data_IF_517737114083
#
_entry.id   IF_517737114083
#
_cell.length_a   1.000
_cell.length_b   1.000
_cell.length_c   1.000
_cell.angle_alpha   90.00
_cell.angle_beta   90.00
_cell.angle_gamma   90.00
#
_symmetry.space_group_name_H-M   'P 1'
#
loop_
_entity.id
_entity.type
_entity.pdbx_description
1 polymer ?
#
# COMPACT_ATOMS: atom_id res chain seq x y z
N UNK A 1 8.87 -8.46 -15.95
CA UNK A 1 9.24 -9.26 -16.51
C UNK A 1 10.61 -9.21 -16.20
N UNK A 2 11.30 -8.43 -16.27
CA UNK A 2 12.86 -8.70 -15.32
C UNK A 2 13.19 -9.26 -14.36
N UNK A 3 12.21 -8.98 -13.46
CA UNK A 3 12.21 -9.57 -11.85
C UNK A 3 11.52 -10.70 -11.62
N UNK A 4 11.71 -11.49 -12.40
CA UNK A 4 10.91 -13.09 -12.74
C UNK A 4 9.31 -13.15 -11.69
N UNK A 5 8.75 -12.22 -11.85
CA UNK A 5 7.81 -12.35 -10.72
C UNK A 5 6.28 -12.45 -11.45
N UNK A 6 6.39 -12.56 -12.85
CA UNK A 6 5.40 -12.77 -13.21
C UNK A 6 5.09 -14.63 -14.12
N UNK A 7 6.49 -15.08 -13.70
CA UNK A 7 6.36 -16.62 -13.68
C UNK A 7 5.77 -17.55 -12.08
N UNK A 8 6.13 -16.39 -11.32
CA UNK A 8 5.65 -16.76 -9.58
C UNK A 8 4.17 -16.81 -9.23
N UNK A 9 3.36 -15.41 -9.78
CA UNK A 9 2.52 -14.92 -9.60
C UNK A 9 1.33 -14.31 -10.70
N UNK A 10 0.47 -14.26 -10.61
CA UNK A 10 -0.31 -13.21 -11.45
C UNK A 10 0.11 -11.53 -11.20
N UNK A 11 0.50 -11.03 -11.96
CA UNK A 11 1.29 -9.55 -12.00
C UNK A 11 0.18 -9.08 -12.48
N UNK A 12 -0.66 -7.66 -12.02
CA UNK A 12 -1.65 -6.82 -12.48
C UNK A 12 -0.94 -5.61 -12.11
N UNK A 13 -1.71 -4.36 -13.40
CA UNK A 13 -1.37 -3.06 -13.00
C UNK A 13 -3.09 -2.32 -11.97
N UNK A 14 -2.46 -1.55 -11.03
CA UNK A 14 -3.48 -1.30 -10.66
C UNK A 14 -4.14 -0.08 -11.58
N UNK A 15 -3.59 0.47 -12.53
CA UNK A 15 -4.15 1.24 -13.95
C UNK A 15 -4.27 2.66 -13.80
N UNK A 16 -3.04 2.95 -12.66
CA UNK A 16 -2.77 4.48 -12.82
C UNK A 16 -1.60 4.61 -12.42
N UNK A 17 -0.90 5.77 -13.44
CA UNK A 17 0.54 6.26 -13.55
C UNK A 17 0.84 7.42 -11.86
N UNK A 18 0.04 7.31 -10.86
CA UNK A 18 0.17 7.91 -9.73
C UNK A 18 0.91 6.95 -8.80
N UNK A 19 1.55 7.99 -7.75
CA UNK A 19 2.09 7.48 -7.11
C UNK A 19 1.26 6.91 -6.02
N UNK A 20 1.40 5.68 -5.16
CA UNK A 20 0.71 4.91 -4.17
C UNK A 20 -0.77 4.43 -5.01
N UNK A 21 -1.60 4.11 -4.01
CA UNK A 21 -2.94 3.45 -4.48
C UNK A 21 -3.75 4.58 -4.32
N UNK A 22 -4.31 5.52 -5.22
CA UNK A 22 -5.41 6.53 -5.63
C UNK A 22 -6.59 5.86 -5.62
N UNK A 23 -7.69 4.83 -5.08
CA UNK A 23 -8.83 4.60 -5.71
C UNK A 23 -9.29 4.89 -6.81
N UNK A 24 -9.79 6.24 -6.96
CA UNK A 24 -10.51 6.92 -7.90
C UNK A 24 -9.68 7.02 -8.97
N UNK A 25 -8.82 6.50 -9.87
CA UNK A 25 -7.86 6.55 -10.45
C UNK A 25 -7.41 5.12 -11.31
N UNK A 26 -7.90 4.35 -10.35
CA UNK A 26 -7.32 2.89 -10.44
C UNK A 26 -8.27 2.06 -11.41
N UNK A 27 -7.91 0.86 -12.21
CA UNK A 27 -8.69 0.25 -12.64
C UNK A 27 -9.72 -0.21 -11.68
N UNK A 28 -10.92 -0.66 -12.52
CA UNK A 28 -11.96 -1.45 -11.96
C UNK A 28 -11.57 -3.24 -11.51
N UNK A 29 -10.80 -3.82 -12.25
CA UNK A 29 -10.09 -4.83 -12.42
C UNK A 29 -9.59 -4.50 -10.87
N UNK A 30 -8.24 -4.13 -11.09
CA UNK A 30 -7.90 -3.76 -9.72
C UNK A 30 -8.45 -4.29 -8.23
N UNK A 31 -9.37 -2.78 -8.18
CA UNK A 31 -10.35 -2.75 -7.31
C UNK A 31 -10.96 -3.70 -6.91
N UNK A 32 -11.45 -4.72 -7.87
CA UNK A 32 -12.23 -6.01 -7.36
C UNK A 32 -11.52 -6.84 -7.30
N UNK A 33 -10.01 -6.70 -7.13
CA UNK A 33 -9.34 -7.48 -6.70
C UNK A 33 -8.95 -7.06 -5.48
N UNK A 34 -8.55 -6.11 -5.19
CA UNK A 34 -8.10 -5.20 -4.00
C UNK A 34 -9.73 -5.57 -2.71
N UNK A 35 -10.67 -5.49 -3.52
CA UNK A 35 -11.79 -5.53 -2.58
C UNK A 35 -12.06 -7.05 -2.11
N UNK A 36 -11.46 -7.92 -3.23
CA UNK A 36 -11.79 -9.52 -2.37
C UNK A 36 -10.54 -10.43 -1.76
N UNK A 37 -9.37 -9.59 -1.71
CA UNK A 37 -8.29 -9.88 -1.26
C UNK A 37 -8.46 -10.21 0.49
N UNK A 38 -7.93 -11.47 1.16
CA UNK A 38 -8.06 -11.97 2.32
C UNK A 38 -7.03 -10.75 3.48
N UNK A 39 -5.78 -10.72 2.75
CA UNK A 39 -4.46 -10.09 3.08
C UNK A 39 -3.35 -9.10 1.93
N UNK A 40 -3.73 -7.80 2.28
CA UNK A 40 -2.90 -6.61 1.80
C UNK A 40 -1.71 -6.13 2.08
N UNK A 41 -0.71 -6.42 1.66
CA UNK A 41 1.05 -5.96 2.02
C UNK A 41 0.94 -4.73 0.52
N UNK A 42 0.73 -3.51 1.22
CA UNK A 42 1.06 -2.06 0.55
C UNK A 42 2.37 -2.22 0.81
N UNK A 43 3.45 -2.34 0.28
CA UNK A 43 4.73 -1.80 0.23
C UNK A 43 5.48 0.03 -0.01
N UNK A 44 5.98 0.45 0.72
CA UNK A 44 6.47 2.05 0.08
C UNK A 44 5.44 3.03 0.65
N UNK A 45 6.02 4.66 0.87
CA UNK A 45 5.36 5.37 1.60
C UNK A 45 4.18 5.76 0.96
N UNK A 46 4.36 5.89 -0.50
CA UNK A 46 3.14 6.51 -1.48
C UNK A 46 1.49 6.05 -0.67
N UNK A 47 1.94 4.13 -0.95
CA UNK A 47 0.66 3.22 -0.65
C UNK A 47 0.44 3.25 0.62
N UNK A 48 1.30 3.73 2.13
CA UNK A 48 0.97 4.36 3.30
C UNK A 48 -0.02 5.71 3.27
N UNK A 49 0.52 6.96 2.81
CA UNK A 49 -0.47 8.27 2.72
C UNK A 49 -1.69 7.94 1.50
N UNK A 50 -1.47 7.15 1.09
CA UNK A 50 -3.16 7.14 0.08
C UNK A 50 -4.16 6.41 0.73
N UNK A 51 -3.76 5.59 1.13
CA UNK A 51 -4.65 4.01 1.68
C UNK A 51 -4.56 4.01 3.20
N UNK A 52 -3.80 4.85 4.21
CA UNK A 52 -3.71 4.79 5.46
C UNK A 52 -5.04 4.91 6.28
N UNK A 53 -5.92 5.74 5.30
CA UNK A 53 -7.12 6.67 5.76
C UNK A 53 -8.38 5.19 5.45
N UNK A 54 -8.14 4.71 4.40
CA UNK A 54 -8.95 3.86 4.10
C UNK A 54 -9.88 2.60 5.57
N UNK A 55 -11.04 1.89 5.52
CA UNK A 55 -11.66 1.63 6.50
C UNK A 55 -11.22 0.15 6.13
N UNK A 56 -10.29 -0.13 5.86
CA UNK A 56 -9.72 -1.90 4.91
C UNK A 56 -8.73 -2.11 5.89
N UNK A 57 -9.41 -2.53 7.14
CA UNK A 57 -8.36 -3.36 8.23
C UNK A 57 -7.38 -4.60 8.08
N UNK A 58 -7.32 -5.39 6.74
CA UNK A 58 -6.53 -6.11 6.22
C UNK A 58 -5.25 -5.42 5.34
N UNK A 59 -4.56 -4.20 6.00
CA UNK A 59 -3.36 -3.71 5.11
C UNK A 59 -2.75 -3.60 5.47
N UNK A 60 -1.69 -4.40 5.56
CA UNK A 60 -0.46 -3.96 6.52
C UNK A 60 0.69 -3.33 5.47
N UNK A 61 1.11 -2.30 6.03
CA UNK A 61 1.90 -1.11 5.44
C UNK A 61 3.30 -1.46 5.84
N UNK A 62 4.50 -2.13 4.72
CA UNK A 62 5.70 -2.06 4.57
C UNK A 62 6.44 -0.82 3.86
N UNK A 63 7.11 -0.13 5.10
CA UNK A 63 8.22 0.82 4.31
C UNK A 63 8.91 1.53 5.19
N UNK A 64 9.68 2.60 4.46
CA UNK A 64 10.46 2.95 4.97
C UNK A 64 10.11 4.98 5.77
N UNK A 65 9.99 5.23 6.71
CA UNK A 65 9.72 6.70 7.28
C UNK A 65 10.73 7.47 6.19
N UNK A 66 10.55 8.38 5.56
CA UNK A 66 11.06 9.36 4.54
C UNK A 66 11.02 10.49 5.24
N UNK A 67 10.11 11.08 5.58
CA UNK A 67 9.54 12.18 6.03
C UNK A 67 9.66 12.42 7.91
N UNK A 68 9.82 13.87 8.38
CA UNK A 68 9.24 13.53 9.61
C UNK A 68 7.45 13.74 10.00
N UNK A 69 6.98 14.11 8.82
CA UNK A 69 5.04 14.13 8.88
C UNK A 69 4.55 11.97 9.12
N UNK A 70 5.34 11.72 8.25
CA UNK A 70 4.92 10.17 8.37
C UNK A 70 5.69 9.37 9.42
N UNK A 71 6.90 9.63 9.72
CA UNK A 71 7.84 9.24 11.07
C UNK A 71 6.70 9.38 12.43
N UNK A 72 6.19 10.89 12.50
CA UNK A 72 4.96 11.50 13.68
C UNK A 72 4.09 10.94 13.47
N UNK A 73 3.22 10.19 12.49
CA UNK A 73 2.01 9.84 12.06
C UNK A 73 2.48 8.60 12.56
N UNK A 74 3.34 7.77 12.31
CA UNK A 74 3.52 6.03 12.81
C UNK A 74 4.05 6.07 13.86
N UNK A 75 4.59 7.07 14.66
CA UNK A 75 4.80 7.15 15.97
C UNK A 75 6.43 6.43 16.07
N UNK A 76 6.80 6.46 14.48
CA UNK A 76 8.68 5.83 14.73
C UNK A 76 9.56 7.12 14.36
N UNK A 77 11.26 6.76 14.10
CA UNK A 77 11.82 7.56 13.73
C UNK A 77 12.25 7.80 12.51
N UNK A 78 12.27 9.01 11.85
CA UNK A 78 12.39 8.98 10.02
C UNK A 78 13.86 8.30 9.64
N UNK A 79 14.08 7.68 9.09
CA UNK A 79 14.85 6.74 8.63
C UNK A 79 14.70 5.27 8.75
N UNK A 80 13.62 5.03 9.79
CA UNK A 80 13.09 3.89 10.30
C UNK A 80 12.14 2.41 9.22
N UNK A 81 12.61 1.49 9.39
CA UNK A 81 11.25 0.36 8.80
C UNK A 81 10.28 0.17 9.64
N UNK A 82 8.95 0.34 8.80
CA UNK A 82 8.03 0.49 9.29
C UNK A 82 7.14 -0.66 8.89
N UNK A 83 6.61 -1.18 10.20
CA UNK A 83 5.62 -2.76 9.69
C UNK A 83 4.61 -2.35 10.91
N UNK A 84 3.15 -1.98 9.96
CA UNK A 84 2.25 -1.37 10.37
C UNK A 84 0.88 -1.86 10.39
N UNK A 85 -0.35 -2.04 11.11
CA UNK A 85 -1.52 -2.01 10.55
C UNK A 85 -2.23 -1.15 11.40
N UNK A 86 -3.14 -0.22 9.91
CA UNK A 86 -4.04 0.84 10.82
C UNK A 86 -5.90 -0.36 10.85
N UNK A 87 -5.89 0.10 11.89
CA UNK A 87 -7.54 -0.59 12.50
C UNK A 87 -8.47 0.37 12.68
N UNK A 88 -9.39 0.70 11.42
CA UNK A 88 -10.52 1.69 12.04
C UNK A 88 -11.96 0.56 12.37
N UNK A 89 -12.76 1.58 13.03
CA UNK A 89 -14.31 0.66 13.65
C UNK A 89 -15.11 1.74 12.50
#
# INVERSE_FOLDING_TARGET
>A
EEAGLTELVRVIDNGSDAQGTILKLCSAEFLDLLRQADLIIAKGQAHYETMSDLELNRIYYLFQAKCAVVADDTGCQMGEMVLLRRIKN
#
